data_IF_092077234134
#
_entry.id   IF_092077234134
#
_cell.length_a   1.000
_cell.length_b   1.000
_cell.length_c   1.000
_cell.angle_alpha   90.00
_cell.angle_beta   90.00
_cell.angle_gamma   90.00
#
_symmetry.space_group_name_H-M   'P 1'
#
loop_
_entity.id
_entity.type
_entity.pdbx_description
1 polymer ?
#
# COMPACT_ATOMS: atom_id res chain seq x y z
N UNK A 1 -0.58 -4.53 42.10
CA UNK A 1 0.09 -3.44 41.67
C UNK A 1 0.52 -2.03 41.70
N UNK A 2 2.00 -1.64 41.70
CA UNK A 2 2.38 -0.54 42.23
C UNK A 2 1.89 0.69 40.98
N UNK A 3 0.97 1.65 41.79
CA UNK A 3 0.80 2.28 40.68
C UNK A 3 1.72 3.43 41.25
N UNK A 4 3.17 3.77 40.07
CA UNK A 4 3.98 4.39 40.25
C UNK A 4 3.42 6.35 40.90
N UNK A 5 3.97 6.95 41.72
CA UNK A 5 3.94 7.91 42.43
C UNK A 5 3.83 8.93 40.77
N UNK A 6 3.14 9.67 40.49
CA UNK A 6 2.38 10.60 39.51
C UNK A 6 3.45 11.20 38.94
N UNK A 7 4.17 10.15 38.03
CA UNK A 7 4.80 11.00 36.67
C UNK A 7 3.75 12.07 36.37
N UNK A 8 4.26 13.28 36.37
CA UNK A 8 3.26 14.15 35.40
C UNK A 8 2.95 14.09 34.22
N UNK A 9 1.72 14.25 33.58
CA UNK A 9 1.29 13.96 32.40
C UNK A 9 2.39 14.43 31.40
N UNK A 10 3.21 15.54 31.42
CA UNK A 10 3.87 16.13 30.95
C UNK A 10 5.10 14.63 30.59
N UNK A 11 5.76 13.54 31.78
CA UNK A 11 6.36 12.75 31.34
C UNK A 11 5.78 11.57 30.83
N UNK A 12 4.85 11.09 31.26
CA UNK A 12 4.30 9.95 30.19
C UNK A 12 4.31 10.61 28.57
N UNK A 13 3.81 11.87 28.02
CA UNK A 13 3.46 12.28 26.91
C UNK A 13 5.19 12.25 26.31
N UNK A 14 6.31 12.85 27.11
CA UNK A 14 7.24 12.63 26.74
C UNK A 14 8.08 11.43 26.17
N UNK A 15 6.75 10.54 26.77
CA UNK A 15 8.06 8.83 26.32
C UNK A 15 7.26 8.28 25.38
N UNK A 16 5.90 8.48 25.52
CA UNK A 16 5.08 8.03 24.40
C UNK A 16 5.68 8.62 22.79
N UNK A 17 5.95 9.96 22.83
CA UNK A 17 6.40 10.86 21.68
C UNK A 17 8.24 10.29 21.28
N UNK A 18 8.75 10.07 22.14
CA UNK A 18 10.43 9.46 22.24
C UNK A 18 10.08 7.99 22.13
N UNK A 19 9.04 7.37 22.05
CA UNK A 19 8.76 5.66 21.52
C UNK A 19 8.67 5.85 20.00
N UNK A 20 7.81 6.59 19.89
CA UNK A 20 7.33 6.93 18.38
C UNK A 20 7.69 7.25 17.25
N UNK A 21 9.00 7.99 18.12
CA UNK A 21 9.86 8.59 17.20
C UNK A 21 11.24 7.13 16.68
N UNK A 22 11.69 6.36 17.71
CA UNK A 22 12.67 5.62 17.54
C UNK A 22 11.65 4.21 16.98
N UNK A 23 10.24 4.21 17.01
CA UNK A 23 9.54 3.12 15.66
C UNK A 23 9.69 3.88 14.49
N UNK A 24 9.74 5.13 14.24
CA UNK A 24 9.83 5.54 12.98
C UNK A 24 11.27 4.83 12.71
N UNK A 25 12.15 5.45 13.54
CA UNK A 25 13.53 5.41 12.74
C UNK A 25 14.16 4.19 12.69
N UNK A 26 13.58 2.92 13.57
CA UNK A 26 13.58 1.39 13.19
C UNK A 26 12.78 1.01 11.91
N UNK A 27 11.56 1.45 11.38
CA UNK A 27 10.76 0.90 10.48
C UNK A 27 11.51 1.47 8.77
N UNK A 28 12.50 2.95 8.96
CA UNK A 28 13.17 3.51 8.01
C UNK A 28 14.61 2.88 8.13
N UNK A 29 15.21 1.99 8.78
CA UNK A 29 16.03 1.34 9.06
C UNK A 29 16.14 0.06 8.44
N UNK A 30 14.84 -0.52 8.82
CA UNK A 30 14.62 -1.84 8.35
C UNK A 30 14.03 -1.70 6.60
N UNK A 31 13.56 -0.46 6.42
CA UNK A 31 13.21 -0.27 5.00
C UNK A 31 11.70 -0.66 4.97
N UNK A 32 10.95 -0.52 5.67
CA UNK A 32 9.71 -1.13 5.93
C UNK A 32 8.75 0.29 4.98
N UNK A 33 8.04 -0.87 3.80
CA UNK A 33 7.40 -0.60 2.89
C UNK A 33 5.63 -0.32 3.54
N UNK A 34 5.18 -1.31 4.14
CA UNK A 34 3.98 -1.37 4.41
C UNK A 34 3.97 -1.33 6.24
N UNK A 35 3.01 -0.17 6.25
CA UNK A 35 2.45 -0.34 7.99
C UNK A 35 1.04 -0.57 8.33
N UNK A 36 0.66 -0.79 9.49
CA UNK A 36 -0.61 -1.07 10.32
C UNK A 36 -0.98 -0.43 11.41
N UNK A 37 -1.09 0.32 11.71
CA UNK A 37 -1.38 0.61 13.18
C UNK A 37 -2.64 0.01 13.49
N UNK A 38 -2.44 -0.66 14.53
CA UNK A 38 -3.68 -0.98 15.46
C UNK A 38 -4.23 -0.32 16.67
N UNK A 39 -5.01 -0.21 16.96
CA UNK A 39 -5.60 0.99 18.29
C UNK A 39 -6.61 0.39 18.69
N UNK A 40 -6.40 -0.15 19.87
CA UNK A 40 -7.97 -1.19 20.65
C UNK A 40 -8.72 0.30 20.77
N UNK A 41 -7.76 1.49 21.94
CA UNK A 41 -8.46 2.63 22.74
C UNK A 41 -7.91 3.76 21.84
N UNK A 42 -8.54 4.80 22.41
CA UNK A 42 -8.48 6.20 22.16
C UNK A 42 -6.97 6.82 22.59
N UNK A 43 -5.82 6.98 21.61
CA UNK A 43 -4.77 8.08 21.93
C UNK A 43 -4.80 8.94 21.28
N UNK A 44 -4.02 10.00 21.69
CA UNK A 44 -3.62 11.76 20.80
C UNK A 44 -3.26 11.13 19.40
N UNK A 45 -3.15 10.37 18.52
CA UNK A 45 -3.04 10.22 17.52
C UNK A 45 -1.87 10.24 16.81
N UNK A 46 -1.05 11.24 17.23
CA UNK A 46 -0.16 11.76 16.38
C UNK A 46 1.93 11.10 16.93
N UNK A 47 1.43 10.72 18.09
CA UNK A 47 2.18 9.64 18.69
C UNK A 47 2.37 8.43 17.56
N UNK A 48 1.25 7.98 16.89
CA UNK A 48 0.87 6.58 16.76
C UNK A 48 1.34 6.51 15.12
N UNK A 49 0.81 7.81 14.77
CA UNK A 49 0.54 8.26 13.25
C UNK A 49 1.71 7.87 12.20
N UNK A 50 2.31 6.88 11.18
CA UNK A 50 3.22 6.59 10.43
C UNK A 50 3.29 8.50 9.23
N UNK A 51 4.09 8.51 9.42
CA UNK A 51 4.72 9.86 8.82
C UNK A 51 5.40 9.73 7.80
N UNK A 52 6.00 9.07 7.26
CA UNK A 52 6.70 8.32 6.29
C UNK A 52 6.09 8.40 4.89
N UNK A 53 6.37 9.94 4.10
CA UNK A 53 5.72 9.53 2.59
C UNK A 53 5.61 8.22 1.64
N UNK A 54 6.63 7.50 2.19
CA UNK A 54 6.92 6.75 1.19
C UNK A 54 6.13 4.96 1.67
N UNK A 55 5.62 4.51 2.48
CA UNK A 55 4.69 4.05 3.18
C UNK A 55 3.45 3.68 3.02
N UNK A 56 3.59 2.54 2.75
CA UNK A 56 1.59 2.77 2.59
C UNK A 56 0.84 1.70 3.75
N UNK A 57 0.14 2.79 4.16
CA UNK A 57 -0.37 2.80 5.62
C UNK A 57 -1.78 2.36 5.69
N UNK A 58 -2.26 1.57 6.33
CA UNK A 58 -3.06 1.41 6.85
C UNK A 58 -3.66 1.57 8.64
N UNK A 59 -4.76 2.10 9.22
CA UNK A 59 -5.49 2.35 10.59
C UNK A 59 -6.31 1.46 10.92
N UNK A 60 -6.30 0.26 11.62
CA UNK A 60 -7.18 -0.52 12.51
C UNK A 60 -7.86 0.25 13.58
N UNK A 61 -9.05 0.68 13.84
CA UNK A 61 -9.73 0.85 14.63
C UNK A 61 -10.62 -0.28 15.44
N UNK A 62 -10.02 -0.45 16.77
CA UNK A 62 -10.95 -1.45 17.45
C UNK A 62 -12.68 -0.80 17.39
N UNK A 63 -13.22 -1.98 17.08
CA UNK A 63 -14.90 -1.14 17.76
C UNK A 63 -15.22 -2.13 18.80
N UNK A 64 -15.06 -1.52 20.08
CA UNK A 64 -15.14 -1.99 21.42
C UNK A 64 -16.10 -1.33 21.73
N UNK A 65 -16.94 -1.25 22.86
CA UNK A 65 -17.82 -0.82 23.88
C UNK A 65 -17.05 0.18 24.58
N UNK A 66 -15.84 -0.52 25.07
CA UNK A 66 -15.32 0.57 26.41
C UNK A 66 -14.35 1.38 25.63
N UNK A 67 -13.75 0.88 24.66
CA UNK A 67 -12.28 1.43 23.57
C UNK A 67 -13.06 1.97 22.40
N UNK A 68 -13.30 3.15 22.41
CA UNK A 68 -13.62 3.82 20.97
C UNK A 68 -12.86 3.89 19.92
N UNK A 69 -12.05 3.16 19.54
CA UNK A 69 -11.54 2.90 18.25
C UNK A 69 -11.70 3.76 16.93
N UNK A 70 -12.94 3.70 16.98
CA UNK A 70 -13.54 5.26 15.95
C UNK A 70 -13.12 6.32 16.11
N UNK A 71 -13.08 7.09 17.03
CA UNK A 71 -13.11 8.64 17.25
C UNK A 71 -11.62 9.03 16.84
N UNK A 72 -10.27 7.75 17.35
CA UNK A 72 -9.26 7.90 17.08
C UNK A 72 -8.90 7.39 15.44
N UNK A 73 -9.41 6.29 15.04
CA UNK A 73 -9.43 6.23 13.49
C UNK A 73 -9.79 7.66 12.55
N UNK A 74 -10.92 8.31 12.69
CA UNK A 74 -11.71 9.09 12.29
C UNK A 74 -10.15 10.40 12.10
N UNK A 75 -9.52 10.35 13.49
CA UNK A 75 -8.80 11.91 13.75
C UNK A 75 -7.55 11.32 13.45
N UNK A 76 -7.13 10.46 13.22
CA UNK A 76 -6.10 9.53 12.46
C UNK A 76 -5.75 10.08 11.06
N UNK A 77 -7.06 9.50 10.62
CA UNK A 77 -7.14 9.61 9.18
C UNK A 77 -7.31 11.08 8.84
N UNK A 78 -8.31 12.02 9.28
CA UNK A 78 -8.15 12.88 9.05
C UNK A 78 -7.04 13.99 8.98
N UNK A 79 -6.29 13.74 9.84
CA UNK A 79 -4.75 14.00 10.42
C UNK A 79 -3.93 13.75 9.04
N UNK A 80 -3.78 12.61 7.97
CA UNK A 80 -3.04 12.12 7.16
C UNK A 80 -3.29 12.90 6.34
N UNK A 81 -4.83 13.02 5.96
CA UNK A 81 -5.67 13.65 4.97
C UNK A 81 -4.75 14.85 4.64
N UNK A 82 -4.89 15.60 6.06
CA UNK A 82 -4.51 16.87 5.63
C UNK A 82 -2.95 17.40 5.89
N UNK A 83 -1.92 16.01 5.72
CA UNK A 83 -0.68 16.18 5.50
C UNK A 83 -0.51 15.89 3.95
N UNK A 84 -1.66 15.34 3.47
CA UNK A 84 -1.41 14.55 1.64
C UNK A 84 -0.75 13.18 1.90
N UNK A 85 -0.83 12.68 2.88
CA UNK A 85 -0.13 11.19 3.42
C UNK A 85 -1.80 9.98 3.08
N UNK A 86 -1.49 9.62 2.19
CA UNK A 86 -2.79 8.75 1.98
C UNK A 86 -2.77 7.49 3.11
N UNK A 87 -3.87 7.19 3.77
CA UNK A 87 -4.11 5.91 5.22
C UNK A 87 -5.71 5.44 4.31
N UNK A 88 -5.43 4.42 4.86
CA UNK A 88 -6.84 3.39 4.76
C UNK A 88 -7.19 3.12 6.10
N UNK A 89 -8.58 2.90 6.18
CA UNK A 89 -9.34 2.77 7.13
C UNK A 89 -9.93 1.72 7.40
N UNK A 90 -9.51 0.62 8.76
CA UNK A 90 -10.37 -0.41 8.46
C UNK A 90 -11.07 -0.69 9.78
N UNK A 91 -12.33 -0.63 9.98
CA UNK A 91 -13.00 -0.94 10.73
C UNK A 91 -14.22 -1.82 10.55
N UNK A 92 -14.63 -2.70 11.79
CA UNK A 92 -15.35 -3.73 11.87
C UNK A 92 -16.93 -3.13 12.02
N UNK A 93 -17.57 -3.92 11.65
CA UNK A 93 -19.08 -3.55 11.57
C UNK A 93 -20.01 -4.08 13.00
N UNK A 94 -19.58 -4.77 13.53
CA UNK A 94 -20.08 -5.42 15.10
C UNK A 94 -18.93 -5.17 16.41
N UNK A 95 -19.66 -4.79 17.02
CA UNK A 95 -19.27 -4.21 18.34
C UNK A 95 -18.30 -5.70 19.37
N UNK A 96 -17.13 -5.34 19.29
CA UNK A 96 -16.74 -6.45 20.41
C UNK A 96 -16.23 -6.25 22.00
N UNK A 97 -16.63 -6.90 22.69
CA UNK A 97 -16.80 -7.01 24.05
C UNK A 97 -15.26 -6.88 24.22
N UNK A 98 -14.93 -6.42 25.80
CA UNK A 98 -13.14 -5.87 26.25
C UNK A 98 -12.61 -7.18 26.06
N UNK A 99 -12.69 -8.09 26.22
CA UNK A 99 -12.30 -9.73 26.41
C UNK A 99 -12.49 -10.60 24.98
N UNK A 100 -13.19 -9.75 24.15
CA UNK A 100 -12.94 -10.61 22.49
C UNK A 100 -11.81 -10.36 21.81
N UNK A 101 -10.54 -11.53 21.72
CA UNK A 101 -9.19 -11.26 21.17
C UNK A 101 -9.79 -11.83 20.16
N UNK A 102 -11.03 -12.29 19.14
CA UNK A 102 -11.00 -12.15 17.68
C UNK A 102 -10.32 -11.65 16.95
N UNK A 103 -10.82 -11.60 15.60
CA UNK A 103 -10.77 -10.67 14.64
C UNK A 103 -11.70 -11.29 13.83
N UNK A 104 -12.79 -9.94 13.76
CA UNK A 104 -14.07 -10.49 13.15
C UNK A 104 -14.15 -10.74 11.67
N UNK A 105 -14.90 -11.24 11.21
CA UNK A 105 -14.34 -11.70 9.49
C UNK A 105 -14.70 -10.71 8.27
N UNK A 106 -15.64 -9.75 8.83
CA UNK A 106 -15.62 -8.35 7.83
C UNK A 106 -13.74 -7.62 7.82
N UNK A 107 -12.96 -7.59 9.22
CA UNK A 107 -12.10 -6.72 9.69
C UNK A 107 -11.13 -7.61 9.03
N UNK A 108 -11.24 -8.88 8.32
CA UNK A 108 -9.82 -9.99 8.46
C UNK A 108 -10.22 -9.82 6.62
N UNK A 109 -11.16 -9.78 5.94
CA UNK A 109 -11.12 -9.68 4.60
C UNK A 109 -10.58 -8.56 4.44
N UNK A 110 -10.93 -7.01 5.10
CA UNK A 110 -9.88 -5.83 4.78
C UNK A 110 -8.59 -5.79 5.05
N UNK A 111 -8.60 -6.13 5.94
CA UNK A 111 -6.84 -6.65 6.18
C UNK A 111 -5.95 -7.01 5.11
N UNK A 112 -6.67 -8.29 4.84
CA UNK A 112 -6.01 -9.20 3.75
C UNK A 112 -6.34 -8.37 2.14
N UNK A 113 -7.52 -7.69 2.14
CA UNK A 113 -7.63 -7.35 0.69
C UNK A 113 -6.57 -6.00 1.00
N UNK A 114 -6.22 -5.25 1.59
CA UNK A 114 -5.10 -4.09 2.04
C UNK A 114 -4.13 -4.53 1.96
N UNK A 115 -3.73 -5.66 2.54
CA UNK A 115 -2.28 -6.15 2.87
C UNK A 115 -1.70 -6.76 1.09
N UNK A 116 -2.47 -7.37 -0.02
CA UNK A 116 -1.99 -7.56 -0.50
C UNK A 116 -2.18 -6.80 -1.94
N UNK A 117 -3.01 -5.76 -2.18
CA UNK A 117 -2.76 -4.32 -3.08
C UNK A 117 -1.69 -3.68 -2.24
N UNK A 118 -1.40 -3.31 -1.08
CA UNK A 118 -0.18 -2.84 -0.36
C UNK A 118 1.11 -3.47 -0.84
N UNK A 119 1.48 -5.29 -0.97
CA UNK A 119 2.68 -5.51 -1.64
C UNK A 119 2.44 -5.32 -2.96
N UNK A 120 1.61 -5.42 -3.91
CA UNK A 120 1.53 -5.22 -5.09
C UNK A 120 1.91 -3.84 -5.05
N UNK A 121 1.69 -2.49 -4.71
CA UNK A 121 2.08 -1.80 -4.78
C UNK A 121 3.83 -1.21 -4.34
N UNK A 122 3.48 -1.55 -3.21
CA UNK A 122 5.52 -1.79 -3.23
C UNK A 122 6.57 -2.14 -3.85
N UNK A 123 5.87 -3.38 -4.52
CA UNK A 123 6.69 -4.58 -5.59
C UNK A 123 6.81 -3.98 -6.58
N UNK A 124 5.89 -2.21 -6.94
CA UNK A 124 6.14 -1.53 -8.15
C UNK A 124 7.40 -0.86 -7.77
N UNK A 125 7.85 -0.28 -6.83
CA UNK A 125 8.76 0.82 -6.33
C UNK A 125 10.09 0.23 -7.01
N UNK A 126 10.74 0.92 -7.91
CA UNK A 126 12.07 1.09 -8.36
C UNK A 126 12.15 0.12 -9.75
N UNK A 127 10.68 0.24 -10.13
CA UNK A 127 10.86 -0.85 -11.25
C UNK A 127 10.39 0.08 -12.48
N UNK A 128 10.66 -0.01 -13.87
CA UNK A 128 10.55 0.54 -14.83
C UNK A 128 8.94 0.48 -15.35
N UNK A 129 8.29 1.45 -15.74
CA UNK A 129 7.23 1.12 -16.52
C UNK A 129 7.57 0.95 -18.21
N UNK A 130 7.35 0.30 -18.87
CA UNK A 130 7.56 0.06 -20.39
C UNK A 130 6.40 0.79 -21.21
N UNK A 131 6.77 1.97 -21.84
CA UNK A 131 5.05 2.52 -22.54
C UNK A 131 6.19 1.98 -24.38
N UNK A 132 5.17 1.20 -24.76
CA UNK A 132 5.65 1.00 -26.00
C UNK A 132 4.82 1.87 -27.45
N UNK A 133 5.83 2.33 -28.21
CA UNK A 133 5.01 3.66 -29.40
C UNK A 133 4.72 5.10 -28.18
N UNK A 134 4.11 5.42 -28.74
CA UNK A 134 3.29 6.86 -28.28
C UNK A 134 2.11 7.54 -28.60
N UNK A 135 1.62 8.36 -27.74
CA UNK A 135 0.56 8.74 -27.77
C UNK A 135 -0.43 8.57 -29.38
N UNK A 136 -1.16 7.55 -29.63
CA UNK A 136 -2.12 7.02 -30.98
C UNK A 136 -3.26 8.07 -31.33
N UNK A 137 -3.16 8.43 -32.56
CA UNK A 137 -4.44 9.69 -32.36
C UNK A 137 -4.64 10.41 -31.63
N UNK A 138 -3.94 11.02 -30.86
CA UNK A 138 -5.00 11.31 -29.88
C UNK A 138 -5.96 11.16 -28.67
N UNK A 139 -5.37 9.90 -28.45
CA UNK A 139 -6.10 9.33 -27.42
C UNK A 139 -5.99 9.29 -26.14
N UNK A 140 -6.85 10.06 -25.11
CA UNK A 140 -6.16 10.07 -24.14
C UNK A 140 -5.68 9.39 -22.80
N UNK A 141 -6.34 8.14 -23.27
CA UNK A 141 -6.12 6.91 -22.17
C UNK A 141 -4.36 5.85 -22.83
N UNK A 142 -3.78 6.57 -23.68
CA UNK A 142 -2.80 6.20 -24.11
C UNK A 142 -1.43 7.21 -23.54
N UNK A 143 -1.75 8.52 -22.83
CA UNK A 143 -1.19 9.59 -22.46
C UNK A 143 -0.58 9.07 -20.86
N UNK A 144 0.48 8.79 -20.50
CA UNK A 144 0.80 8.41 -19.36
C UNK A 144 1.22 9.82 -18.95
N UNK A 145 0.85 10.21 -17.38
CA UNK A 145 2.05 11.00 -16.71
C UNK A 145 2.86 10.57 -15.82
N UNK A 146 4.03 10.81 -16.74
CA UNK A 146 5.48 10.34 -15.79
C UNK A 146 5.56 11.00 -14.42
N UNK A 147 5.30 12.31 -13.99
CA UNK A 147 5.25 12.48 -12.68
C UNK A 147 4.57 11.46 -11.87
N UNK A 148 3.56 11.59 -12.48
CA UNK A 148 2.35 10.23 -11.27
C UNK A 148 2.97 8.79 -11.33
N UNK A 149 3.05 8.33 -12.33
CA UNK A 149 3.69 7.51 -12.22
C UNK A 149 4.89 6.82 -11.32
N UNK A 150 6.12 7.87 -11.38
CA UNK A 150 7.00 7.91 -10.19
C UNK A 150 6.30 8.53 -8.96
N UNK A 151 5.66 9.54 -8.49
CA UNK A 151 5.37 9.88 -7.49
C UNK A 151 4.47 8.68 -6.14
N UNK A 152 3.63 8.35 -7.17
CA UNK A 152 2.40 7.21 -6.60
C UNK A 152 3.08 5.93 -6.57
N UNK A 153 3.65 5.49 -7.80
CA UNK A 153 4.22 4.26 -8.17
C UNK A 153 5.71 4.16 -7.77
N UNK A 154 6.66 5.00 -8.08
CA UNK A 154 8.23 4.69 -7.55
C UNK A 154 8.78 4.35 -8.74
N UNK A 155 7.96 4.06 -9.70
CA UNK A 155 8.92 3.84 -11.00
C UNK A 155 9.08 4.98 -12.06
N UNK A 156 10.15 4.43 -12.77
CA UNK A 156 10.40 5.67 -14.14
C UNK A 156 9.62 4.47 -15.26
N UNK A 157 8.68 5.74 -16.09
CA UNK A 157 8.65 5.53 -17.68
C UNK A 157 9.53 5.38 -18.12
N UNK A 158 9.77 4.53 -18.88
CA UNK A 158 10.46 4.36 -20.50
C UNK A 158 9.46 4.32 -21.50
N UNK A 159 10.07 4.93 -22.53
CA UNK A 159 9.79 4.65 -24.07
C UNK A 159 10.38 3.99 -24.83
N UNK A 160 9.89 3.17 -25.42
CA UNK A 160 10.28 2.11 -26.74
C UNK A 160 9.40 2.29 -28.51
N UNK A 161 10.35 2.83 -29.14
CA UNK A 161 9.88 2.85 -30.21
C UNK A 161 9.19 0.98 -30.89
N UNK A 162 8.15 1.44 -31.12
CA UNK A 162 7.29 -0.04 -32.15
C UNK A 162 8.43 -0.91 -32.90
N UNK A 163 9.37 0.06 -33.82
CA UNK A 163 10.51 -0.57 -34.32
C UNK A 163 11.49 -1.49 -33.82
N UNK A 164 11.91 -1.32 -32.38
CA UNK A 164 12.59 -1.65 -31.78
C UNK A 164 11.97 -3.32 -31.80
N UNK A 165 10.67 -3.33 -31.11
CA UNK A 165 10.26 -4.45 -31.50
C UNK A 165 10.40 -5.43 -32.21
N UNK A 166 9.56 -4.78 -33.68
CA UNK A 166 10.01 -5.27 -35.08
C UNK A 166 11.58 -5.90 -35.25
N UNK A 167 12.54 -4.96 -35.21
CA UNK A 167 13.84 -5.21 -35.56
C UNK A 167 14.63 -6.38 -33.79
N UNK A 168 13.92 -6.92 -33.01
CA UNK A 168 14.01 -7.72 -32.24
C UNK A 168 13.24 -8.79 -32.53
N UNK A 169 12.00 -9.24 -33.41
CA UNK A 169 11.61 -10.22 -33.76
C UNK A 169 11.95 -10.62 -34.98
N UNK A 170 12.16 -9.40 -36.37
CA UNK A 170 12.89 -9.99 -36.99
C UNK A 170 14.69 -10.51 -37.00
N UNK A 171 15.16 -10.18 -36.33
CA UNK A 171 16.68 -10.96 -35.74
C UNK A 171 16.73 -11.64 -34.91
N UNK A 172 15.48 -12.22 -34.21
CA UNK A 172 15.73 -13.45 -33.18
C UNK A 172 16.04 -12.55 -32.08
N UNK A 173 16.02 -11.08 -31.59
CA UNK A 173 17.02 -10.95 -30.53
C UNK A 173 15.34 -11.34 -28.86
N UNK A 174 15.40 -12.03 -28.55
CA UNK A 174 14.89 -12.19 -26.79
C UNK A 174 14.65 -13.51 -26.44
N UNK A 175 14.18 -13.79 -25.59
CA UNK A 175 14.64 -14.75 -24.68
C UNK A 175 13.31 -16.30 -24.95
N UNK A 176 14.28 -17.17 -25.63
CA UNK A 176 13.69 -18.26 -26.97
C UNK A 176 12.75 -18.82 -25.71
N UNK A 177 13.23 -19.23 -24.62
CA UNK A 177 13.11 -20.12 -23.27
C UNK A 177 12.05 -19.47 -22.57
N UNK A 178 11.62 -18.12 -22.54
CA UNK A 178 10.72 -18.00 -21.79
C UNK A 178 9.42 -17.35 -22.99
N UNK A 179 9.81 -17.02 -24.01
CA UNK A 179 8.84 -17.36 -25.33
C UNK A 179 7.75 -18.28 -25.99
N UNK A 180 9.06 -19.45 -25.11
CA UNK A 180 7.86 -21.06 -25.57
C UNK A 180 6.86 -21.28 -24.61
N UNK A 181 7.38 -20.38 -23.28
CA UNK A 181 6.71 -20.76 -21.56
C UNK A 181 5.09 -20.11 -22.04
N UNK A 182 5.37 -18.53 -22.68
CA UNK A 182 4.61 -17.78 -22.89
C UNK A 182 3.65 -18.43 -23.99
N UNK A 183 4.06 -18.87 -24.91
CA UNK A 183 2.96 -19.28 -26.27
C UNK A 183 2.32 -20.57 -25.81
N UNK A 184 2.91 -21.24 -24.75
CA UNK A 184 2.44 -22.79 -23.99
C UNK A 184 1.00 -21.81 -23.14
N UNK A 185 1.67 -21.25 -22.26
CA UNK A 185 0.08 -20.88 -21.49
C UNK A 185 -0.87 -20.17 -22.32
N UNK A 186 -0.56 -19.16 -23.52
CA UNK A 186 -1.77 -18.25 -23.88
C UNK A 186 -2.25 -19.64 -24.80
N UNK A 187 -1.42 -20.80 -25.35
CA UNK A 187 -2.18 -22.34 -26.36
C UNK A 187 -3.56 -22.70 -25.36
N UNK A 188 -2.95 -22.50 -24.17
CA UNK A 188 -3.27 -23.42 -23.02
C UNK A 188 -4.69 -22.62 -22.18
N UNK A 189 -4.41 -21.02 -22.56
CA UNK A 189 -5.84 -20.71 -21.35
C UNK A 189 -6.30 -19.44 -22.35
N UNK A 190 -5.86 -19.13 -23.26
CA UNK A 190 -6.47 -17.91 -23.94
C UNK A 190 -7.77 -18.68 -24.84
N UNK A 191 -8.47 -18.37 -25.06
CA UNK A 191 -9.01 -18.49 -26.41
C UNK A 191 -8.48 -17.53 -27.34
N UNK A 192 -8.61 -18.55 -28.53
CA UNK A 192 -8.03 -18.13 -29.66
C UNK A 192 -9.47 -17.80 -30.50
N UNK A 193 -9.18 -16.54 -30.82
CA UNK A 193 -10.27 -15.68 -31.86
C UNK A 193 -10.44 -15.88 -33.34
N UNK A 194 -9.38 -16.76 -33.89
CA UNK A 194 -9.21 -16.77 -35.21
C UNK A 194 -10.10 -17.46 -35.33
N UNK A 195 -11.25 -17.33 -36.99
CA UNK A 195 -12.33 -17.37 -37.80
C UNK A 195 -10.92 -18.28 -38.45
N UNK A 196 -11.20 -19.59 -37.91
CA UNK A 196 -10.47 -21.02 -39.21
C UNK A 196 -11.30 -20.58 -40.62
N UNK A 197 -11.41 -19.85 -41.57
CA UNK A 197 -11.17 -19.93 -42.86
C UNK A 197 -10.88 -20.53 -44.08
#
# INVERSE_FOLDING_TARGET
RDVAPSRGLGDVYKRQVGESAACADKFRKEGVDITLTVTPCWCYGAETMDMDPQTIKAVWGFNGTERPGAVYLASVLATHAQKGLPAFGIYGHDVQEADDTSIPEDVKEKLLRFGRAAVAAASMRGKSYLQIGSVTMGIGGSIIDSDFIESYLGMRVESVDEVEIIRRMTEGIYDHAEFEKALKWAKETCKIGWDKN
#
